data_IF_200194999864
#
_entry.id   IF_200194999864
#
_cell.length_a   1.000
_cell.length_b   1.000
_cell.length_c   1.000
_cell.angle_alpha   90.00
_cell.angle_beta   90.00
_cell.angle_gamma   90.00
#
_symmetry.space_group_name_H-M   'P 1'
#
loop_
_entity.id
_entity.type
_entity.pdbx_description
1 polymer ?
#
# COMPACT_ATOMS: atom_id res chain seq x y z
N UNK A 1 1.03 22.17 -10.47
CA UNK A 1 2.33 21.64 -10.81
C UNK A 1 3.71 22.05 -11.46
N UNK A 2 4.03 23.32 -11.90
CA UNK A 2 4.43 23.98 -12.53
C UNK A 2 5.69 23.72 -11.47
N UNK A 3 6.03 24.13 -10.00
CA UNK A 3 6.67 24.27 -9.50
C UNK A 3 7.99 23.42 -9.38
N UNK A 4 7.24 22.06 -9.48
CA UNK A 4 8.13 20.68 -8.99
C UNK A 4 8.76 20.36 -9.96
N UNK A 5 9.11 20.95 -11.49
CA UNK A 5 8.90 20.40 -12.88
C UNK A 5 10.67 21.59 -12.65
N UNK A 6 11.76 20.92 -12.65
CA UNK A 6 13.25 21.24 -12.49
C UNK A 6 13.03 22.11 -13.86
N UNK A 7 13.00 21.25 -15.43
CA UNK A 7 13.21 21.52 -16.65
C UNK A 7 12.65 20.58 -17.41
N UNK A 8 12.10 21.12 -18.41
CA UNK A 8 11.17 20.62 -19.60
C UNK A 8 12.29 19.89 -20.81
N UNK A 9 12.39 18.65 -21.14
CA UNK A 9 12.97 18.32 -22.37
C UNK A 9 12.45 18.42 -23.56
N UNK A 10 13.09 18.35 -24.86
CA UNK A 10 12.16 18.71 -26.35
C UNK A 10 11.12 17.44 -26.72
N UNK A 11 11.24 16.21 -25.90
CA UNK A 11 10.19 15.62 -25.96
C UNK A 11 9.32 15.27 -25.01
N UNK A 12 8.93 16.64 -24.50
CA UNK A 12 7.94 16.54 -23.19
C UNK A 12 8.36 16.30 -22.19
N UNK A 13 9.78 15.60 -21.56
CA UNK A 13 9.59 14.98 -20.38
C UNK A 13 10.01 16.23 -19.98
N UNK A 14 9.08 15.92 -18.85
CA UNK A 14 9.22 17.17 -17.15
C UNK A 14 10.56 16.26 -16.17
N UNK A 15 11.46 16.92 -15.57
CA UNK A 15 12.63 16.28 -14.72
C UNK A 15 12.07 17.29 -13.47
N UNK A 16 12.20 16.18 -12.73
CA UNK A 16 11.22 16.51 -11.05
C UNK A 16 12.37 17.23 -10.24
N UNK A 17 12.12 18.23 -9.54
CA UNK A 17 13.20 18.47 -8.89
C UNK A 17 12.91 17.88 -7.27
N UNK A 18 14.34 17.21 -7.47
CA UNK A 18 14.92 16.46 -6.52
C UNK A 18 14.75 17.03 -4.38
N UNK A 19 14.76 18.33 -4.58
CA UNK A 19 14.94 18.91 -3.45
C UNK A 19 13.82 19.46 -2.65
N UNK A 20 12.87 19.65 -3.75
CA UNK A 20 11.25 19.73 -3.57
C UNK A 20 10.84 18.48 -3.20
N UNK A 21 10.88 17.35 -3.72
CA UNK A 21 10.78 15.96 -3.68
C UNK A 21 10.96 15.70 -2.18
N UNK A 22 11.82 15.85 -2.07
CA UNK A 22 12.61 15.33 -0.39
C UNK A 22 11.69 16.39 0.69
N UNK A 23 11.62 17.71 0.08
CA UNK A 23 11.07 18.66 1.04
C UNK A 23 9.90 18.14 1.98
N UNK A 24 9.30 17.83 0.67
CA UNK A 24 7.84 17.39 0.76
C UNK A 24 7.49 15.48 1.45
N UNK A 25 8.56 15.00 0.80
CA UNK A 25 8.59 13.65 1.75
C UNK A 25 8.80 13.60 3.00
N UNK A 26 9.92 14.54 3.47
CA UNK A 26 9.77 14.57 5.38
C UNK A 26 8.74 15.45 5.76
N UNK A 27 7.96 16.14 5.12
CA UNK A 27 6.91 16.77 5.78
C UNK A 27 5.84 15.80 5.64
N UNK A 28 5.79 14.71 5.00
CA UNK A 28 4.50 13.61 4.58
C UNK A 28 4.78 12.88 6.45
N UNK A 29 6.33 12.59 6.10
CA UNK A 29 6.95 11.85 7.36
C UNK A 29 6.29 12.07 9.00
N UNK A 30 6.39 13.45 8.61
CA UNK A 30 5.97 13.95 9.95
C UNK A 30 4.65 14.16 10.61
N UNK A 31 3.65 14.04 9.15
CA UNK A 31 2.63 13.98 9.48
C UNK A 31 2.33 12.55 9.67
N UNK A 32 2.46 11.63 9.36
CA UNK A 32 2.19 10.15 9.52
C UNK A 32 2.83 10.27 11.16
N UNK A 33 4.11 10.20 11.37
CA UNK A 33 4.63 10.47 13.13
C UNK A 33 3.80 10.84 14.13
N UNK A 34 3.04 12.09 13.56
CA UNK A 34 2.08 12.75 14.51
C UNK A 34 0.78 11.98 14.93
N UNK A 35 0.40 10.70 14.26
CA UNK A 35 -0.71 10.36 14.55
C UNK A 35 -0.17 9.51 15.70
N UNK A 36 -0.92 9.16 16.72
CA UNK A 36 -0.91 8.68 18.00
C UNK A 36 -0.84 7.21 17.96
N UNK A 37 -1.58 6.36 17.13
CA UNK A 37 -1.91 5.62 17.04
C UNK A 37 -1.51 4.96 15.66
N UNK A 38 -0.51 3.89 14.95
CA UNK A 38 -0.01 3.36 14.20
C UNK A 38 -1.27 3.23 13.30
N UNK A 39 -2.02 1.84 14.13
CA UNK A 39 -3.05 1.19 13.39
C UNK A 39 -4.31 2.27 12.75
N UNK A 40 -4.20 3.15 13.05
CA UNK A 40 -5.37 4.25 12.42
C UNK A 40 -4.49 5.10 10.89
N UNK A 41 -3.62 4.27 10.85
CA UNK A 41 -2.48 4.79 9.44
C UNK A 41 -2.52 3.63 8.68
N UNK A 42 -3.09 4.24 7.21
CA UNK A 42 -3.48 2.94 5.89
C UNK A 42 -3.07 2.67 5.16
N UNK A 43 -2.24 2.16 4.24
CA UNK A 43 -1.49 2.25 3.43
C UNK A 43 -2.33 1.32 1.77
N UNK A 44 -2.53 1.96 0.99
CA UNK A 44 -3.49 1.82 -0.20
C UNK A 44 -2.68 1.26 -1.46
N UNK A 45 -2.78 0.71 -2.10
CA UNK A 45 -2.42 0.72 -3.63
C UNK A 45 -3.01 -0.37 -4.33
N UNK A 46 -3.81 0.16 -5.43
CA UNK A 46 -4.26 -0.74 -6.62
C UNK A 46 -3.34 -1.72 -7.27
N UNK A 47 -1.78 -1.25 -7.70
CA UNK A 47 -0.88 -1.34 -8.45
C UNK A 47 -0.28 -2.50 -8.04
N UNK A 48 0.22 -3.62 -8.69
CA UNK A 48 1.27 -4.73 -7.93
C UNK A 48 2.44 -4.33 -7.95
N UNK A 49 2.99 -3.61 -8.51
CA UNK A 49 4.23 -3.15 -7.61
C UNK A 49 4.25 -2.33 -6.50
N UNK A 50 3.33 -1.45 -6.42
CA UNK A 50 3.23 -0.74 -5.29
C UNK A 50 2.76 -1.61 -3.72
N UNK A 51 1.87 -2.99 -3.89
CA UNK A 51 1.63 -4.03 -2.93
C UNK A 51 2.87 -4.49 -2.61
N UNK A 52 3.95 -4.89 -2.86
CA UNK A 52 5.19 -5.48 -2.07
C UNK A 52 5.58 -4.07 -1.11
N UNK A 53 5.22 -2.88 -1.71
CA UNK A 53 6.39 -1.51 -1.33
C UNK A 53 5.22 -1.86 0.18
N UNK A 54 3.42 -1.62 0.02
CA UNK A 54 2.78 -1.57 1.19
C UNK A 54 2.73 -2.80 2.34
N UNK A 55 3.26 -3.40 1.79
CA UNK A 55 3.76 -4.82 3.01
C UNK A 55 4.78 -4.53 3.92
N UNK A 56 5.95 -3.86 3.41
CA UNK A 56 6.95 -3.70 4.07
C UNK A 56 6.87 -2.58 4.80
N UNK A 57 6.31 -1.45 3.89
CA UNK A 57 6.12 -0.22 5.25
C UNK A 57 4.77 -0.55 6.40
N UNK A 58 3.79 -1.13 5.92
CA UNK A 58 3.14 -1.70 7.34
C UNK A 58 4.07 -2.23 8.32
N UNK A 59 4.97 -3.51 7.69
CA UNK A 59 5.73 -3.96 9.06
C UNK A 59 6.93 -3.20 9.46
N UNK A 60 7.39 -2.48 8.83
CA UNK A 60 8.22 -0.95 9.48
C UNK A 60 7.41 0.00 10.50
N UNK A 61 6.44 0.29 10.12
CA UNK A 61 5.72 1.29 10.62
C UNK A 61 4.28 0.78 11.39
N UNK A 62 4.30 -0.46 11.73
CA UNK A 62 2.83 -1.17 12.13
C UNK A 62 1.28 -0.28 11.52
N UNK A 63 2.10 0.00 10.36
CA UNK A 63 0.31 0.49 9.79
C UNK A 63 -0.21 -0.36 9.54
N UNK A 64 -1.33 -0.13 9.07
CA UNK A 64 -2.96 -1.12 8.62
C UNK A 64 -2.34 -1.34 7.07
N UNK A 65 -2.23 -2.34 6.55
CA UNK A 65 -2.04 -2.31 4.66
C UNK A 65 -3.56 -3.04 4.35
N UNK A 66 -4.24 -2.33 3.65
CA UNK A 66 -5.44 -2.78 3.19
C UNK A 66 -4.67 -3.46 1.62
N UNK A 67 -4.46 -4.62 1.48
CA UNK A 67 -4.21 -5.74 0.30
C UNK A 67 -5.31 -5.87 -0.41
N UNK A 68 -4.78 -5.86 -1.78
CA UNK A 68 -5.74 -5.84 -2.58
C UNK A 68 -6.61 -5.01 -4.20
N UNK A 69 -7.64 -5.05 -3.98
CA UNK A 69 -9.05 -4.08 -4.71
C UNK A 69 -9.50 -3.49 -3.38
N UNK A 70 -9.43 -1.87 -3.53
CA UNK A 70 -10.45 -1.00 -2.57
C UNK A 70 -11.84 -1.33 -2.58
N UNK A 71 -12.37 -1.47 -1.51
CA UNK A 71 -13.88 -2.51 -1.43
C UNK A 71 -14.57 -0.97 -0.88
N UNK A 72 -15.64 -0.33 -2.47
CA UNK A 72 -16.42 0.89 -2.27
C UNK A 72 -16.77 0.80 -0.35
N UNK A 73 -16.76 1.71 0.39
CA UNK A 73 -17.39 1.68 1.71
C UNK A 73 -16.43 1.10 2.88
N UNK A 74 -15.24 0.96 2.35
CA UNK A 74 -14.25 0.36 3.62
C UNK A 74 -14.10 1.37 4.76
N UNK A 75 -14.11 2.78 4.88
CA UNK A 75 -13.92 3.74 5.35
C UNK A 75 -15.20 4.35 6.07
N UNK A 76 -16.51 4.18 5.07
CA UNK A 76 -17.53 4.96 5.33
C UNK A 76 -18.88 4.34 5.61
N UNK A 77 -18.66 2.90 5.72
CA UNK A 77 -19.87 1.91 6.13
C UNK A 77 -19.38 1.07 7.41
N UNK A 78 -19.82 1.67 8.51
CA UNK A 78 -19.51 0.89 9.64
C UNK A 78 -20.51 -0.24 9.98
N UNK A 79 -19.46 -1.28 8.94
CA UNK A 79 -20.22 -3.09 9.34
C UNK A 79 -19.06 -3.03 10.65
N UNK A 80 -19.85 -4.25 11.86
CA UNK A 80 -18.55 -5.17 12.70
C UNK A 80 -17.71 -6.07 11.97
N UNK A 81 -16.65 -5.31 12.27
CA UNK A 81 -15.00 -5.65 11.88
C UNK A 81 -15.08 -7.28 11.45
N UNK A 82 -16.31 -7.80 12.42
CA UNK A 82 -15.61 -9.41 12.02
C UNK A 82 -15.95 -10.05 10.81
N UNK A 83 -16.55 -9.74 10.31
CA UNK A 83 -16.85 -9.86 8.47
C UNK A 83 -15.59 -9.57 7.97
N UNK A 84 -14.86 -8.92 8.11
CA UNK A 84 -13.33 -8.72 7.26
C UNK A 84 -12.69 -9.24 7.42
N UNK A 85 -12.49 -9.14 8.57
CA UNK A 85 -11.44 -10.94 9.32
C UNK A 85 -11.96 -11.50 8.70
N UNK A 86 -12.51 -12.33 8.85
CA UNK A 86 -13.50 -13.88 8.00
C UNK A 86 -12.67 -13.82 7.10
N UNK A 87 -13.09 -12.81 5.96
CA UNK A 87 -12.95 -12.63 4.14
C UNK A 87 -11.38 -12.84 4.07
N UNK A 88 -10.78 -11.79 4.92
CA UNK A 88 -8.81 -11.98 4.88
C UNK A 88 -8.31 -13.29 5.42
N UNK A 89 -8.97 -13.83 6.57
CA UNK A 89 -8.25 -15.19 6.99
C UNK A 89 -8.86 -16.35 5.60
N UNK A 90 -10.06 -16.36 4.84
CA UNK A 90 -10.14 -17.11 3.88
C UNK A 90 -9.22 -16.92 2.95
N UNK A 91 -9.03 -15.94 2.35
CA UNK A 91 -8.34 -15.51 1.04
C UNK A 91 -6.92 -15.75 1.36
N UNK A 92 -5.93 -15.48 2.77
CA UNK A 92 -4.82 -16.42 3.32
C UNK A 92 -4.74 -17.80 2.95
N UNK A 93 -5.82 -18.28 3.64
CA UNK A 93 -5.95 -20.05 3.61
C UNK A 93 -6.58 -20.55 2.04
N UNK A 94 -6.55 -19.78 1.27
CA UNK A 94 -7.13 -20.36 -0.46
C UNK A 94 -5.24 -20.00 -1.07
N UNK A 95 -4.69 -18.51 -0.71
CA UNK A 95 -3.88 -18.65 -0.76
C UNK A 95 -2.46 -20.03 -0.94
N UNK A 96 -2.43 -20.26 0.90
CA UNK A 96 -1.52 -21.49 0.69
C UNK A 96 -2.13 -22.44 0.30
N UNK A 97 -3.26 -22.54 0.20
CA UNK A 97 -4.02 -23.92 -0.20
C UNK A 97 -3.37 -24.31 -1.63
N UNK A 98 -3.53 -23.28 -2.73
CA UNK A 98 -2.99 -23.33 -4.23
C UNK A 98 -1.70 -23.40 -4.13
N UNK A 99 -0.51 -22.55 -3.19
CA UNK A 99 0.82 -22.60 -3.20
C UNK A 99 1.16 -24.53 -2.77
N UNK A 100 0.40 -25.11 -1.85
CA UNK A 100 0.72 -26.38 -1.21
C UNK A 100 0.86 -27.39 -2.63
N UNK A 101 -0.72 -27.11 -3.00
CA UNK A 101 -1.19 -28.11 -4.38
C UNK A 101 0.36 -27.83 -5.63
N UNK A 102 0.26 -26.39 -5.81
CA UNK A 102 1.35 -26.62 -7.11
C UNK A 102 2.66 -26.83 -6.76
N UNK A 103 3.19 -27.61 -5.54
CA UNK A 103 4.40 -28.27 -4.68
C UNK A 103 4.25 -29.71 -5.38
N UNK A 104 3.04 -30.50 -5.15
CA UNK A 104 2.72 -32.12 -5.33
C UNK A 104 2.79 -31.90 -6.38
N UNK A 105 2.59 -31.19 -7.65
CA UNK A 105 2.50 -31.22 -8.91
C UNK A 105 3.93 -31.22 -9.69
N UNK A 106 4.97 -30.50 -9.15
CA UNK A 106 6.42 -30.19 -9.29
C UNK A 106 7.23 -31.25 -9.47
N UNK A 107 6.91 -32.04 -8.38
CA UNK A 107 7.72 -33.61 -8.05
C UNK A 107 7.69 -34.40 -8.73
N UNK A 108 7.04 -34.92 -9.45
CA UNK A 108 7.35 -35.91 -10.44
C UNK A 108 7.24 -35.92 -12.14
#
# INVERSE_FOLDING_TARGET
MGQHIYKRKSHGICIINLNRTWEKLSLAAQAILAVKNSADVSVISSRNTGQRAGLKFGAATAATLITGLFTPGTFTNQRPEEIEKEEQAATEKAVIREEFQGMDHASS
#
